data_IF_777237260616
#
_entry.id   IF_777237260616
#
_cell.length_a   1.000
_cell.length_b   1.000
_cell.length_c   1.000
_cell.angle_alpha   90.00
_cell.angle_beta   90.00
_cell.angle_gamma   90.00
#
_symmetry.space_group_name_H-M   'P 1'
#
loop_
_entity.id
_entity.type
_entity.pdbx_description
1 polymer ?
#
# COMPACT_ATOMS: atom_id res chain seq x y z
N UNK A 1 -17.47 5.70 14.48
CA UNK A 1 -15.95 5.83 14.35
C UNK A 1 -15.31 7.05 13.62
N UNK A 2 -15.41 8.24 13.94
CA UNK A 2 -15.54 9.10 13.00
C UNK A 2 -13.78 10.02 13.57
N UNK A 3 -13.99 10.00 15.08
CA UNK A 3 -12.47 10.80 15.70
C UNK A 3 -11.28 10.78 15.19
N UNK A 4 -11.03 9.14 14.99
CA UNK A 4 -9.68 9.08 15.15
C UNK A 4 -9.59 10.03 13.50
N UNK A 5 -10.17 10.27 12.46
CA UNK A 5 -9.59 10.64 10.98
C UNK A 5 -10.23 12.01 11.12
N UNK A 6 -10.96 12.96 12.16
CA UNK A 6 -10.60 14.27 12.27
C UNK A 6 -9.46 14.19 13.55
N UNK A 7 -9.14 13.49 14.28
CA UNK A 7 -7.69 14.08 15.10
C UNK A 7 -6.57 13.97 14.32
N UNK A 8 -6.96 12.96 13.57
CA UNK A 8 -5.70 12.59 12.01
C UNK A 8 -5.07 14.25 11.28
N UNK A 9 -6.43 14.57 11.02
CA UNK A 9 -6.48 15.62 10.26
C UNK A 9 -6.30 17.21 10.88
N UNK A 10 -6.06 17.32 12.25
CA UNK A 10 -5.79 17.90 12.45
C UNK A 10 -4.09 18.17 13.11
N UNK A 11 -3.27 18.32 12.73
CA UNK A 11 -1.44 18.84 12.32
C UNK A 11 -1.18 19.59 14.05
N UNK A 12 -1.74 20.41 14.40
CA UNK A 12 -1.42 20.89 15.85
C UNK A 12 -2.00 19.90 16.78
N UNK A 13 -2.73 19.26 16.94
CA UNK A 13 -2.68 18.21 18.01
C UNK A 13 -2.37 16.78 17.48
N UNK A 14 -2.15 16.32 16.13
CA UNK A 14 -1.89 15.34 15.80
C UNK A 14 -0.57 15.76 14.42
N UNK A 15 0.99 15.71 15.33
CA UNK A 15 2.03 16.20 13.90
C UNK A 15 2.13 14.52 13.00
N UNK A 16 1.71 15.09 11.65
CA UNK A 16 2.31 13.82 11.30
C UNK A 16 3.72 13.10 11.66
N UNK A 17 4.59 13.62 11.96
CA UNK A 17 5.89 13.04 12.36
C UNK A 17 5.42 11.82 13.47
N UNK A 18 4.78 12.27 14.69
CA UNK A 18 4.11 11.36 15.86
C UNK A 18 3.22 10.59 15.00
N UNK A 19 2.37 10.65 14.13
CA UNK A 19 1.27 9.73 13.79
C UNK A 19 2.63 8.68 12.80
N UNK A 20 3.13 8.86 12.11
CA UNK A 20 4.23 8.66 11.27
C UNK A 20 4.95 7.26 12.50
N UNK A 21 5.54 7.64 13.38
CA UNK A 21 6.12 7.33 14.95
C UNK A 21 5.00 5.77 15.14
N UNK A 22 4.03 6.16 15.18
CA UNK A 22 2.91 5.63 15.98
C UNK A 22 2.88 4.42 15.18
N UNK A 23 2.33 4.42 13.52
CA UNK A 23 2.41 3.65 12.65
C UNK A 23 3.31 2.78 12.43
N UNK A 24 4.20 3.23 12.62
CA UNK A 24 6.06 2.66 12.35
C UNK A 24 6.01 1.41 13.66
N UNK A 25 6.11 2.31 15.28
CA UNK A 25 5.86 1.27 16.17
C UNK A 25 4.76 -0.09 16.07
N UNK A 26 3.56 0.14 15.61
CA UNK A 26 2.81 -1.05 14.88
C UNK A 26 3.46 -1.72 14.34
N UNK A 27 4.26 -1.58 13.24
CA UNK A 27 4.25 -2.45 12.20
C UNK A 27 5.22 -3.26 12.83
N UNK A 28 6.12 -3.04 13.80
CA UNK A 28 6.87 -3.80 14.49
C UNK A 28 6.67 -5.18 15.62
N UNK A 29 4.93 -5.00 15.46
CA UNK A 29 4.63 -6.13 16.41
C UNK A 29 4.33 -7.12 16.12
N UNK A 30 4.48 -8.43 16.42
CA UNK A 30 3.91 -10.03 16.28
C UNK A 30 3.01 -10.01 16.91
N UNK A 31 1.82 -10.72 16.97
CA UNK A 31 1.36 -10.67 15.55
C UNK A 31 0.96 -8.93 15.04
N UNK A 32 1.01 -8.98 13.64
CA UNK A 32 0.71 -7.58 13.57
C UNK A 32 -1.19 -7.40 14.00
N UNK A 33 -0.93 -5.95 14.41
CA UNK A 33 -2.26 -5.46 15.19
C UNK A 33 -3.71 -5.10 13.84
N UNK A 34 -4.72 -5.73 13.76
CA UNK A 34 -5.63 -6.04 13.30
C UNK A 34 -6.12 -5.08 12.56
N UNK A 35 -5.60 -3.79 13.34
CA UNK A 35 -6.40 -2.30 12.75
C UNK A 35 -5.35 -1.72 12.46
N UNK A 36 -4.10 -1.62 12.07
CA UNK A 36 -3.18 -1.22 11.22
C UNK A 36 -3.26 -0.63 9.90
N UNK A 37 -3.85 -1.67 9.10
CA UNK A 37 -4.43 -1.26 7.75
C UNK A 37 -5.23 -0.49 7.45
N UNK A 38 -6.41 -0.29 8.61
CA UNK A 38 -7.04 0.53 8.58
C UNK A 38 -6.43 1.90 9.33
N UNK A 39 -5.68 1.85 9.83
CA UNK A 39 -5.38 2.73 10.49
C UNK A 39 -3.96 3.54 9.20
N UNK A 40 -3.45 2.41 8.42
CA UNK A 40 -2.74 3.29 6.72
C UNK A 40 -3.66 3.76 6.14
N UNK A 41 -4.69 3.47 5.78
CA UNK A 41 -5.91 4.05 5.21
C UNK A 41 -6.70 5.39 5.20
N UNK A 42 -6.60 5.34 6.92
CA UNK A 42 -6.87 6.81 7.44
C UNK A 42 -6.02 7.75 7.30
N UNK A 43 -4.83 7.34 7.67
CA UNK A 43 -3.56 8.09 7.71
C UNK A 43 -3.38 8.79 6.25
N UNK A 44 -3.00 7.73 4.90
CA UNK A 44 -3.66 8.41 3.55
C UNK A 44 -4.69 9.36 2.69
N UNK A 45 -5.70 9.32 3.69
CA UNK A 45 -6.50 10.46 3.67
C UNK A 45 -6.26 11.79 4.53
N UNK A 46 -5.82 11.80 5.15
CA UNK A 46 -5.31 12.97 6.38
C UNK A 46 -4.56 13.76 5.55
N UNK A 47 -3.37 13.73 4.66
CA UNK A 47 -2.96 14.39 3.92
C UNK A 47 -1.48 13.94 3.23
N UNK A 48 -0.75 15.15 2.16
CA UNK A 48 -0.14 14.28 1.13
C UNK A 48 1.36 13.73 1.75
N UNK A 49 1.88 14.45 3.09
CA UNK A 49 2.65 13.59 3.66
C UNK A 49 2.84 12.36 4.39
N UNK A 50 1.84 12.10 4.97
CA UNK A 50 1.23 10.82 5.43
C UNK A 50 0.62 9.84 4.14
N UNK A 51 0.01 10.25 3.27
CA UNK A 51 0.27 9.44 1.81
C UNK A 51 1.58 8.96 1.65
N UNK A 52 2.64 9.49 1.38
CA UNK A 52 3.54 9.58 0.73
C UNK A 52 4.05 8.58 1.91
N UNK A 53 4.00 8.58 3.83
CA UNK A 53 4.60 7.76 3.85
C UNK A 53 4.02 6.26 4.07
N UNK A 54 2.86 6.04 3.91
CA UNK A 54 1.96 5.20 3.93
C UNK A 54 2.41 4.40 2.10
N UNK A 55 2.39 4.95 1.44
CA UNK A 55 2.73 4.44 0.07
C UNK A 55 4.77 3.99 -0.01
N UNK A 56 5.71 4.39 0.87
CA UNK A 56 7.26 4.50 0.69
C UNK A 56 7.41 3.52 2.10
N UNK A 57 6.51 2.90 2.97
CA UNK A 57 7.19 2.91 4.17
C UNK A 57 6.00 1.73 4.32
N UNK A 58 4.57 1.85 4.73
CA UNK A 58 3.65 1.00 5.23
C UNK A 58 3.23 -0.20 4.15
N UNK A 59 3.22 0.12 2.99
CA UNK A 59 2.83 -0.81 2.10
C UNK A 59 3.95 -2.13 1.94
N UNK A 60 4.75 -1.50 1.18
CA UNK A 60 6.06 -2.32 1.49
C UNK A 60 6.52 -3.19 2.45
N UNK A 61 6.62 -2.40 3.78
CA UNK A 61 6.96 -3.62 5.16
C UNK A 61 5.44 -4.74 5.13
N UNK A 62 4.51 -3.98 4.98
CA UNK A 62 3.54 -5.13 4.86
C UNK A 62 3.63 -6.33 3.95
N UNK A 63 3.99 -5.73 2.63
CA UNK A 63 4.01 -6.69 1.83
C UNK A 63 5.90 -7.86 1.90
N UNK A 64 6.72 -7.01 2.71
CA UNK A 64 7.45 -7.82 3.43
C UNK A 64 7.09 -9.23 4.67
N UNK A 65 6.34 -8.76 4.91
CA UNK A 65 5.22 -9.26 5.57
C UNK A 65 4.15 -10.34 5.70
N UNK A 66 4.10 -10.18 4.38
CA UNK A 66 3.24 -11.21 3.59
C UNK A 66 2.01 -11.10 4.00
N UNK A 67 1.60 -9.78 3.72
CA UNK A 67 -0.22 -9.33 4.13
C UNK A 67 -1.25 -10.17 3.88
N UNK A 68 -0.44 -11.11 2.63
CA UNK A 68 -1.46 -11.65 1.83
C UNK A 68 -1.88 -12.94 2.58
N UNK A 69 -1.18 -13.36 3.17
CA UNK A 69 -1.83 -14.22 4.24
C UNK A 69 -3.28 -14.30 5.17
N UNK A 70 -3.54 -13.19 5.30
CA UNK A 70 -4.64 -12.65 5.81
C UNK A 70 -5.76 -12.19 5.07
N UNK A 71 -6.68 -12.48 4.16
CA UNK A 71 -7.49 -12.12 3.79
C UNK A 71 -8.06 -11.05 4.01
N UNK A 72 -8.55 -10.69 5.12
CA UNK A 72 -8.86 -9.41 5.39
C UNK A 72 -7.82 -8.10 5.36
N UNK A 73 -6.76 -8.47 6.06
CA UNK A 73 -5.61 -7.25 5.70
C UNK A 73 -5.51 -7.17 3.85
N UNK A 74 -5.49 -8.48 3.42
CA UNK A 74 -4.52 -8.23 1.49
C UNK A 74 -5.87 -7.52 1.09
N UNK A 75 -7.14 -7.45 1.25
CA UNK A 75 -8.02 -6.62 1.23
C UNK A 75 -7.80 -4.98 0.96
N UNK A 76 -7.12 -4.99 2.40
CA UNK A 76 -7.44 -3.76 2.80
C UNK A 76 -5.79 -2.78 2.24
N UNK A 77 -5.44 -4.27 1.98
CA UNK A 77 -3.51 -3.83 1.36
C UNK A 77 -3.87 -3.03 -0.05
N UNK A 78 -4.40 -3.76 -1.19
CA UNK A 78 -4.75 -3.73 -2.25
C UNK A 78 -5.69 -2.50 -2.27
N UNK A 79 -6.59 -2.09 -1.66
CA UNK A 79 -7.50 -0.72 -1.49
C UNK A 79 -6.73 0.59 -1.02
N UNK A 80 -5.41 0.39 -0.19
CA UNK A 80 -4.59 1.47 0.02
C UNK A 80 -3.59 1.42 -0.82
N UNK A 81 -3.16 0.76 -1.94
CA UNK A 81 -2.53 0.09 -3.31
C UNK A 81 -2.67 1.15 -4.29
N UNK A 82 -4.21 0.94 -4.34
CA UNK A 82 -5.20 1.64 -5.38
C UNK A 82 -5.29 2.77 -5.29
N UNK A 83 -5.64 3.20 -4.17
CA UNK A 83 -5.82 5.01 -4.02
C UNK A 83 -4.57 5.65 -4.06
N UNK A 84 -3.18 4.97 -3.49
CA UNK A 84 -2.33 6.07 -3.67
C UNK A 84 -1.90 5.78 -5.10
N UNK A 85 -2.05 5.06 -6.32
CA UNK A 85 -1.63 5.29 -7.46
C UNK A 85 -1.63 6.80 -7.99
N UNK A 86 -0.31 6.96 -8.45
CA UNK A 86 0.51 5.97 -8.52
C UNK A 86 1.72 5.85 -7.97
N UNK A 87 1.82 6.72 -6.86
CA UNK A 87 2.69 6.82 -6.24
C UNK A 87 3.09 5.36 -5.34
N UNK A 88 2.02 4.29 -5.40
CA UNK A 88 2.34 2.84 -4.60
C UNK A 88 2.67 2.02 -5.54
N UNK A 89 3.15 1.99 -6.67
CA UNK A 89 3.21 1.30 -7.97
C UNK A 89 4.36 0.15 -7.66
N UNK A 90 5.61 1.09 -7.15
CA UNK A 90 6.78 0.13 -6.65
C UNK A 90 6.73 -0.73 -5.25
N UNK A 91 5.83 -0.61 -4.65
CA UNK A 91 5.33 -1.59 -3.89
C UNK A 91 4.02 -2.86 -4.72
N UNK A 92 3.26 -2.37 -5.08
CA UNK A 92 2.54 -3.43 -5.55
C UNK A 92 3.80 -4.19 -7.00
N UNK A 93 4.73 -3.74 -7.29
CA UNK A 93 5.75 -4.85 -8.50
C UNK A 93 6.87 -5.58 -7.50
N UNK A 94 7.00 -5.05 -5.83
CA UNK A 94 7.55 -5.84 -5.13
C UNK A 94 7.01 -7.14 -4.54
N UNK A 95 5.65 -7.44 -4.78
CA UNK A 95 4.54 -8.53 -4.47
C UNK A 95 5.28 -9.95 -5.56
N UNK A 96 5.25 -10.64 -4.96
CA UNK A 96 5.33 -11.86 -5.75
C UNK A 96 4.14 -12.62 -6.75
N UNK A 97 4.78 -12.97 -8.28
CA UNK A 97 3.64 -12.83 -9.39
C UNK A 97 2.58 -13.09 -9.20
N UNK A 98 2.18 -14.72 -8.49
CA UNK A 98 0.79 -14.94 -7.75
C UNK A 98 -0.04 -13.81 -7.12
N UNK A 99 0.48 -13.09 -6.09
CA UNK A 99 0.04 -11.62 -5.28
C UNK A 99 0.14 -10.53 -6.61
N UNK A 100 0.56 -10.66 -7.19
CA UNK A 100 0.88 -8.93 -8.58
C UNK A 100 -0.43 -9.60 -8.91
N UNK A 101 -0.55 -10.08 -9.98
CA UNK A 101 -2.12 -11.16 -10.39
C UNK A 101 -2.89 -10.72 -10.24
N UNK A 102 -3.09 -11.34 -8.55
CA UNK A 102 -4.39 -11.35 -7.66
C UNK A 102 -4.90 -10.18 -7.24
N UNK A 103 -3.66 -9.24 -6.78
CA UNK A 103 -3.78 -7.63 -6.73
C UNK A 103 -4.21 -6.76 -7.93
N UNK A 104 -3.81 -6.83 -8.98
CA UNK A 104 -4.30 -6.61 -10.28
C UNK A 104 -5.82 -6.75 -10.75
N UNK A 105 -5.85 -7.75 -10.09
CA UNK A 105 -7.37 -8.23 -10.98
C UNK A 105 -8.49 -7.60 -9.98
N UNK A 106 -8.23 -7.40 -8.65
CA UNK A 106 -9.17 -6.47 -7.97
C UNK A 106 -8.74 -4.74 -7.91
N UNK A 107 -7.95 -4.11 -8.52
CA UNK A 107 -7.74 -2.97 -8.82
C UNK A 107 -8.30 -2.17 -10.11
N UNK A 108 -9.13 -0.65 -9.63
CA UNK A 108 -9.55 -0.38 -10.50
C UNK A 108 -9.28 -0.46 -11.99
N UNK A 109 -9.74 -0.54 -13.59
CA UNK A 109 -8.96 -1.04 -14.52
C UNK A 109 -8.12 0.21 -15.13
N UNK A 110 -8.39 1.11 -14.45
CA UNK A 110 -7.21 2.39 -14.95
C UNK A 110 -6.21 2.91 -14.17
N UNK A 111 -6.21 2.15 -12.64
CA UNK A 111 -5.16 1.58 -12.19
C UNK A 111 -4.11 0.33 -12.62
N UNK A 112 -5.44 -0.59 -13.16
CA UNK A 112 -4.09 -1.82 -13.39
C UNK A 112 -3.62 -1.67 -14.58
N UNK A 113 -4.22 -0.85 -15.60
CA UNK A 113 -3.34 -0.01 -17.04
C UNK A 113 -2.75 0.89 -16.85
N UNK A 114 -1.90 1.86 -15.42
CA UNK A 114 -1.13 2.70 -15.35
C UNK A 114 -0.26 1.55 -14.65
N UNK A 115 -0.64 0.95 -13.92
CA UNK A 115 0.71 -0.42 -13.43
C UNK A 115 1.46 -1.11 -14.65
N UNK A 116 0.21 -1.37 -15.28
CA UNK A 116 1.08 -1.89 -16.68
C UNK A 116 2.19 -1.62 -17.54
N UNK A 117 1.40 0.05 -18.04
CA UNK A 117 2.33 1.08 -18.27
C UNK A 117 3.58 1.65 -17.63
N UNK A 118 3.68 1.80 -16.23
CA UNK A 118 4.58 1.43 -15.08
C UNK A 118 5.89 0.84 -15.20
N UNK A 119 5.42 -0.56 -15.34
CA UNK A 119 5.82 -1.81 -15.28
C UNK A 119 6.97 -1.94 -16.57
N UNK A 120 5.81 -2.07 -17.57
CA UNK A 120 6.85 -1.94 -18.74
C UNK A 120 7.84 -0.86 -19.23
N UNK A 121 7.69 0.31 -18.73
CA UNK A 121 8.87 1.13 -18.66
C UNK A 121 9.99 1.22 -17.89
N UNK A 122 9.68 0.20 -16.68
CA UNK A 122 10.87 0.01 -15.71
C UNK A 122 10.95 -1.57 -15.88
N UNK A 123 10.90 -2.28 -17.08
CA UNK A 123 11.20 -3.79 -17.47
C UNK A 123 12.97 -4.17 -17.05
N UNK A 124 14.12 -3.42 -17.12
CA UNK A 124 15.38 -3.47 -16.88
C UNK A 124 15.31 -3.84 -14.96
N UNK A 125 14.44 -3.16 -14.36
CA UNK A 125 14.65 -2.97 -12.93
C UNK A 125 13.60 -4.25 -11.75
N UNK A 126 12.97 -4.89 -13.15
CA UNK A 126 12.17 -5.91 -12.52
C UNK A 126 12.41 -7.43 -12.79
N UNK A 127 11.98 -8.46 -11.97
CA UNK A 127 12.06 -9.62 -12.55
C UNK A 127 11.34 -10.10 -13.57
N UNK A 128 11.55 -10.85 -14.09
CA UNK A 128 11.63 -11.85 -15.88
C UNK A 128 9.86 -11.93 -15.65
N UNK A 129 9.47 -12.71 -14.24
CA UNK A 129 8.52 -13.37 -14.07
C UNK A 129 7.31 -12.07 -14.03
N UNK A 130 7.59 -11.03 -13.52
CA UNK A 130 7.01 -9.70 -13.19
C UNK A 130 6.51 -9.20 -14.63
N UNK A 131 7.63 -8.90 -15.10
CA UNK A 131 7.22 -8.80 -16.62
C UNK A 131 6.63 -9.30 -17.93
N UNK A 132 6.56 -10.69 -17.34
CA UNK A 132 5.60 -11.66 -18.21
C UNK A 132 4.41 -11.53 -18.16
N UNK A 133 3.81 -11.33 -16.70
CA UNK A 133 2.16 -10.79 -16.33
C UNK A 133 1.80 -9.96 -17.14
N UNK A 134 2.66 -9.01 -17.34
CA UNK A 134 2.12 -7.51 -17.97
C UNK A 134 2.29 -7.57 -19.88
N UNK A 135 2.86 -8.63 -20.01
CA UNK A 135 2.74 -9.09 -21.78
C UNK A 135 1.81 -9.96 -22.30
N UNK A 136 1.00 -10.94 -21.39
CA UNK A 136 0.30 -12.22 -21.35
C UNK A 136 -1.37 -11.79 -21.99
N UNK A 137 -1.82 -10.71 -21.36
CA UNK A 137 -3.03 -9.92 -21.18
C UNK A 137 -3.10 -9.26 -21.84
#
# INVERSE_FOLDING_TARGET
MAALGDCLADPDAFPAEAVAGAISALLTRVPLPPLLLRTALQAQASGPGLAAFVARTVLPALAEGRVWEDPGAWRGWVLAAGRGAPATFPALLALPAAQLRAARADLPPAVAEGLAAHALRETHALPRETVALFREG
#
